data_IF_400877737058
#
_entry.id   IF_400877737058
#
_cell.length_a   1.000
_cell.length_b   1.000
_cell.length_c   1.000
_cell.angle_alpha   90.00
_cell.angle_beta   90.00
_cell.angle_gamma   90.00
#
_symmetry.space_group_name_H-M   'P 1'
#
loop_
_entity.id
_entity.type
_entity.pdbx_description
1 polymer ?
#
# COMPACT_ATOMS: atom_id res chain seq x y z
N UNK A 1 -31.55 -4.29 19.62
CA UNK A 1 -31.30 -4.22 18.23
C UNK A 1 -32.79 -4.81 17.22
N UNK A 2 -32.99 -6.03 17.16
CA UNK A 2 -34.35 -6.05 16.37
C UNK A 2 -35.28 -5.95 17.94
N UNK A 3 -35.09 -5.87 18.87
CA UNK A 3 -36.06 -5.68 19.97
C UNK A 3 -36.43 -4.26 19.98
N UNK A 4 -35.69 -3.58 20.00
CA UNK A 4 -35.98 -1.95 19.51
C UNK A 4 -36.45 -1.24 18.56
N UNK A 5 -36.92 -1.58 17.51
CA UNK A 5 -38.05 -1.27 16.30
C UNK A 5 -36.86 -0.36 15.52
N UNK A 6 -35.12 -1.03 16.09
CA UNK A 6 -34.52 0.18 15.03
C UNK A 6 -34.73 -0.23 13.41
N UNK A 7 -34.95 0.28 12.35
CA UNK A 7 -34.83 -0.30 11.13
C UNK A 7 -33.46 -1.06 10.42
N UNK A 8 -33.31 -1.87 9.92
CA UNK A 8 -32.56 -2.98 9.42
C UNK A 8 -31.31 -2.17 8.90
N UNK A 9 -31.76 -0.91 8.30
CA UNK A 9 -30.06 0.14 7.67
C UNK A 9 -29.56 0.41 8.69
N UNK A 10 -30.58 1.09 10.13
CA UNK A 10 -30.00 1.64 11.16
C UNK A 10 -28.88 1.39 11.73
N UNK A 11 -29.46 -0.56 12.14
CA UNK A 11 -28.55 -1.96 12.58
C UNK A 11 -27.47 -2.07 11.87
N UNK A 12 -27.59 -1.78 11.21
CA UNK A 12 -26.66 -2.13 9.99
C UNK A 12 -25.17 -0.75 10.09
N UNK A 13 -25.39 0.34 10.15
CA UNK A 13 -24.19 1.38 9.88
C UNK A 13 -24.27 1.79 11.24
N UNK A 14 -25.25 1.93 12.52
CA UNK A 14 -24.37 1.91 14.30
C UNK A 14 -23.70 0.66 14.58
N UNK A 15 -24.11 -0.23 14.36
CA UNK A 15 -23.58 -1.41 15.44
C UNK A 15 -22.77 -2.70 14.63
N UNK A 16 -23.18 -3.04 13.01
CA UNK A 16 -23.03 -3.90 12.37
C UNK A 16 -21.08 -3.18 11.95
N UNK A 17 -21.37 -1.99 11.06
CA UNK A 17 -20.30 -1.09 10.42
C UNK A 17 -18.98 -1.18 11.11
N UNK A 18 -19.73 -0.19 12.65
CA UNK A 18 -18.33 -0.02 13.51
C UNK A 18 -17.67 -1.39 13.92
N UNK A 19 -18.45 -2.48 14.76
CA UNK A 19 -18.00 -3.90 14.79
C UNK A 19 -16.67 -4.50 13.87
N UNK A 20 -17.30 -4.15 12.49
CA UNK A 20 -16.29 -4.68 10.92
C UNK A 20 -15.42 -4.10 10.47
N UNK A 21 -15.21 -2.62 11.48
CA UNK A 21 -14.01 -1.59 11.12
C UNK A 21 -12.45 -2.00 11.16
N UNK A 22 -12.30 -3.18 12.45
CA UNK A 22 -10.99 -3.51 12.06
C UNK A 22 -10.66 -4.69 10.91
N UNK A 23 -11.86 -5.59 10.82
CA UNK A 23 -11.72 -6.48 9.16
C UNK A 23 -11.63 -5.43 8.20
N UNK A 24 -12.51 -4.34 7.69
CA UNK A 24 -12.59 -3.58 6.83
C UNK A 24 -11.45 -2.87 6.67
N UNK A 25 -10.66 -2.41 7.92
CA UNK A 25 -9.42 -1.67 7.36
C UNK A 25 -8.14 -2.60 7.07
N UNK A 26 -8.18 -4.08 7.78
CA UNK A 26 -7.60 -4.87 7.21
C UNK A 26 -7.24 -5.30 5.92
N UNK A 27 -9.07 -5.51 4.81
CA UNK A 27 -9.18 -5.84 3.51
C UNK A 27 -8.63 -4.26 2.80
N UNK A 28 -8.70 -3.40 3.47
CA UNK A 28 -8.68 -1.96 2.83
C UNK A 28 -7.07 -2.08 2.93
N UNK A 29 -6.48 -2.13 4.04
CA UNK A 29 -4.72 -2.15 3.71
C UNK A 29 -4.52 -3.11 2.61
N UNK A 30 -4.84 -4.31 2.57
CA UNK A 30 -4.41 -5.49 1.63
C UNK A 30 -4.72 -5.12 0.12
N UNK A 31 -5.93 -4.18 0.28
CA UNK A 31 -6.26 -3.99 -1.76
C UNK A 31 -5.32 -2.87 -1.85
N UNK A 32 -4.80 -1.91 -1.02
CA UNK A 32 -4.28 -0.55 -1.16
C UNK A 32 -2.86 -0.98 -1.27
N UNK A 33 -1.88 -2.08 -0.57
CA UNK A 33 -0.89 -2.60 -0.85
C UNK A 33 -0.73 -3.40 -2.11
N UNK A 34 -2.08 -4.32 -2.61
CA UNK A 34 -1.57 -5.16 -3.98
C UNK A 34 -1.48 -3.87 -4.96
N UNK A 35 -2.12 -3.09 -5.20
CA UNK A 35 -2.45 -1.95 -6.31
C UNK A 35 -1.40 -0.90 -6.05
N UNK A 36 -0.70 -0.60 -5.00
CA UNK A 36 0.84 0.18 -5.25
C UNK A 36 1.64 -0.57 -5.25
N UNK A 37 1.53 -1.88 -5.36
CA UNK A 37 2.95 -2.43 -5.68
C UNK A 37 2.50 -2.86 -7.31
N UNK A 38 1.65 -2.88 -7.94
CA UNK A 38 1.27 -3.50 -9.32
C UNK A 38 1.66 -2.54 -10.37
N UNK A 39 3.14 -2.86 -10.80
CA UNK A 39 3.90 -2.66 -12.14
C UNK A 39 3.34 -3.08 -13.01
N UNK A 40 2.63 -4.40 -12.96
CA UNK A 40 2.81 -5.62 -14.44
C UNK A 40 1.66 -5.36 -14.79
N UNK A 41 0.50 -5.05 -14.31
CA UNK A 41 -1.00 -4.83 -14.83
C UNK A 41 -0.18 -3.37 -16.06
N UNK A 42 -0.02 -2.38 -15.35
CA UNK A 42 0.24 -1.09 -15.69
C UNK A 42 1.60 -1.15 -16.91
N UNK A 43 2.46 -1.93 -17.11
CA UNK A 43 2.84 -2.55 -18.02
C UNK A 43 2.97 -3.11 -19.04
N UNK A 44 1.38 -3.61 -19.27
CA UNK A 44 0.82 -4.31 -19.78
C UNK A 44 -0.73 -3.48 -20.64
N UNK A 45 -1.45 -2.65 -19.78
CA UNK A 45 -2.11 -1.98 -20.41
C UNK A 45 -1.91 -0.21 -20.38
N UNK A 46 -1.15 0.28 -20.01
CA UNK A 46 -0.74 1.59 -19.94
C UNK A 46 0.21 2.09 -20.99
N UNK A 47 0.15 2.47 -21.63
CA UNK A 47 0.55 3.19 -22.68
C UNK A 47 0.90 4.75 -22.39
N UNK A 48 -0.04 5.63 -21.60
CA UNK A 48 -0.32 6.84 -21.66
C UNK A 48 0.88 7.10 -20.51
N UNK A 49 2.27 8.20 -20.99
CA UNK A 49 2.70 7.98 -19.68
C UNK A 49 2.23 9.21 -18.86
N UNK A 50 1.22 9.89 -18.70
CA UNK A 50 0.73 10.72 -18.00
C UNK A 50 -0.36 9.79 -16.73
N UNK A 51 -0.24 8.71 -16.89
CA UNK A 51 -1.23 7.19 -16.71
C UNK A 51 -0.21 6.14 -15.77
N UNK A 52 1.22 6.52 -15.91
CA UNK A 52 1.91 5.54 -14.86
C UNK A 52 1.98 5.87 -13.72
N UNK A 53 1.89 4.42 -12.83
CA UNK A 53 1.94 4.59 -11.49
C UNK A 53 3.81 4.51 -11.23
N UNK A 54 3.72 5.22 -10.10
CA UNK A 54 4.79 5.27 -9.02
C UNK A 54 5.55 3.87 -9.08
N UNK A 55 4.99 2.44 -8.90
CA UNK A 55 5.89 1.63 -8.96
C UNK A 55 6.42 1.39 -10.95
N UNK A 56 5.57 1.55 -11.51
CA UNK A 56 5.82 1.07 -12.69
C UNK A 56 6.92 2.32 -12.88
N UNK A 57 7.21 3.79 -13.08
CA UNK A 57 8.39 4.27 -13.27
C UNK A 57 9.82 4.14 -12.24
N UNK A 58 9.32 3.49 -11.09
CA UNK A 58 10.59 3.06 -10.42
C UNK A 58 11.57 1.78 -11.10
N UNK A 59 10.60 0.75 -11.60
CA UNK A 59 10.62 -0.22 -12.10
C UNK A 59 11.51 0.18 -13.33
N UNK A 60 11.07 0.89 -14.34
CA UNK A 60 11.68 1.39 -15.11
C UNK A 60 12.92 2.10 -15.31
N UNK A 61 12.94 3.03 -14.29
CA UNK A 61 14.27 3.56 -14.05
C UNK A 61 15.45 2.20 -13.57
N UNK A 62 15.14 1.47 -12.99
CA UNK A 62 16.32 0.34 -12.56
C UNK A 62 16.62 -0.43 -13.84
N UNK A 63 15.39 -0.73 -14.48
CA UNK A 63 15.71 -1.47 -16.05
C UNK A 63 16.59 -0.76 -16.96
N UNK A 64 16.18 0.68 -17.06
CA UNK A 64 17.58 1.50 -18.14
C UNK A 64 18.55 1.85 -17.10
N UNK A 65 18.30 1.52 -15.88
CA UNK A 65 20.10 2.33 -15.47
C UNK A 65 20.85 0.23 -15.55
N UNK A 66 20.17 -0.57 -15.41
CA UNK A 66 20.57 -1.97 -15.24
C UNK A 66 20.94 -2.12 -17.05
N UNK A 67 20.14 -1.51 -17.84
CA UNK A 67 20.51 -1.69 -19.66
C UNK A 67 22.16 -0.99 -19.92
N UNK A 68 21.46 0.44 -18.90
CA UNK A 68 23.35 0.98 -19.25
C UNK A 68 24.05 0.75 -18.67
N UNK A 69 24.15 0.35 -17.89
CA UNK A 69 25.67 -0.43 -16.64
C UNK A 69 26.05 -1.54 -17.32
N UNK A 70 25.13 -2.50 -17.88
CA UNK A 70 25.42 -3.54 -19.13
C UNK A 70 26.19 -3.22 -20.17
N UNK A 71 26.07 -1.78 -20.58
CA UNK A 71 27.18 -1.44 -22.21
C UNK A 71 27.99 -0.87 -22.01
N UNK A 72 28.91 -1.43 -22.41
CA UNK A 72 30.15 -0.94 -22.78
C UNK A 72 30.87 0.38 -23.25
N UNK A 73 29.45 1.57 -23.96
CA UNK A 73 29.82 2.56 -23.94
C UNK A 73 30.10 3.43 -22.98
N UNK A 74 29.65 3.35 -22.09
CA UNK A 74 30.01 4.15 -20.64
C UNK A 74 31.80 4.61 -20.39
N UNK A 75 32.88 4.35 -21.24
CA UNK A 75 33.91 4.66 -20.92
C UNK A 75 34.53 4.91 -19.49
N UNK A 76 34.23 4.00 -18.25
CA UNK A 76 34.89 4.16 -17.00
C UNK A 76 33.69 4.78 -16.75
N UNK A 77 32.66 5.58 -16.73
CA UNK A 77 32.04 6.18 -15.59
C UNK A 77 31.10 5.38 -15.14
N UNK A 78 31.11 4.96 -14.10
CA UNK A 78 30.46 3.98 -12.69
C UNK A 78 29.15 4.77 -12.53
N UNK A 79 27.72 4.24 -12.79
CA UNK A 79 26.75 5.22 -12.38
C UNK A 79 26.62 4.44 -10.83
N UNK A 80 26.55 5.28 -9.97
CA UNK A 80 26.08 5.07 -9.07
C UNK A 80 24.48 4.25 -8.75
N UNK A 81 24.78 3.10 -9.16
CA UNK A 81 23.27 2.32 -9.47
C UNK A 81 22.39 2.11 -7.91
N UNK A 82 23.69 1.54 -7.13
CA UNK A 82 23.79 1.57 -5.49
C UNK A 82 22.06 2.22 -4.99
N UNK A 83 23.20 3.71 -4.98
CA UNK A 83 22.20 5.27 -4.39
C UNK A 83 21.24 5.19 -5.03
N UNK A 84 20.88 4.88 -6.29
CA UNK A 84 19.89 4.77 -6.91
C UNK A 84 18.82 4.33 -6.34
N UNK A 85 19.31 3.02 -6.30
CA UNK A 85 18.43 1.53 -6.07
C UNK A 85 17.54 1.84 -4.72
N UNK A 86 18.91 2.42 -3.75
CA UNK A 86 18.17 2.60 -2.22
C UNK A 86 17.06 4.19 -2.06
N UNK A 87 17.22 5.03 -2.64
CA UNK A 87 16.51 6.05 -3.09
C UNK A 87 14.91 5.77 -3.36
N UNK A 88 14.83 4.78 -4.74
CA UNK A 88 14.37 4.09 -4.86
C UNK A 88 13.74 3.45 -4.14
N UNK A 89 14.26 2.33 -3.07
CA UNK A 89 13.65 1.79 -1.93
C UNK A 89 12.90 2.46 -1.02
N UNK A 90 13.62 3.73 -0.88
CA UNK A 90 12.78 4.63 0.11
C UNK A 90 11.25 4.59 -0.53
N UNK A 91 11.05 5.62 -1.46
CA UNK A 91 10.22 6.22 -2.48
C UNK A 91 9.28 4.92 -2.51
N UNK A 92 9.52 3.46 -2.44
CA UNK A 92 8.48 2.81 -2.97
C UNK A 92 7.60 2.42 -1.25
N UNK A 93 8.88 1.97 -0.80
CA UNK A 93 8.24 1.76 1.04
C UNK A 93 7.49 2.99 2.00
N UNK A 94 7.63 4.45 1.85
CA UNK A 94 7.09 5.30 1.99
C UNK A 94 5.53 5.70 2.59
N UNK A 95 4.60 4.70 1.14
CA UNK A 95 2.67 4.92 1.34
C UNK A 95 2.80 3.82 2.49
N UNK A 96 3.37 2.59 2.18
CA UNK A 96 3.17 1.70 2.84
C UNK A 96 3.45 1.99 4.62
N UNK A 97 4.42 2.60 5.13
CA UNK A 97 4.56 2.87 6.39
C UNK A 97 3.55 3.63 6.28
N UNK A 98 3.40 4.79 5.91
CA UNK A 98 1.67 5.94 6.08
C UNK A 98 0.83 5.02 6.82
N UNK A 99 0.49 4.01 5.45
CA UNK A 99 -0.42 2.85 5.38
C UNK A 99 -0.81 2.15 6.73
N UNK A 100 0.74 1.78 6.83
CA UNK A 100 0.57 1.28 8.46
C UNK A 100 0.39 1.51 9.63
N UNK A 101 1.18 3.15 9.71
CA UNK A 101 0.86 4.05 10.79
C UNK A 101 -0.65 4.40 11.43
N UNK A 102 -1.37 4.42 10.22
CA UNK A 102 -2.99 4.78 9.87
C UNK A 102 -3.62 3.63 10.40
N UNK A 103 -3.07 2.78 10.56
CA UNK A 103 -3.75 1.04 10.67
C UNK A 103 -3.60 0.56 12.09
N UNK A 104 -2.55 1.03 12.47
CA UNK A 104 -2.12 0.88 13.48
C UNK A 104 -2.72 0.78 14.90
N UNK A 105 -3.33 2.22 14.78
CA UNK A 105 -4.17 2.86 16.00
C UNK A 105 -5.71 1.69 15.77
N UNK A 106 -6.12 1.10 14.81
CA UNK A 106 -6.75 0.46 14.75
C UNK A 106 -6.82 -0.67 15.35
N UNK A 107 -5.80 -1.38 15.19
CA UNK A 107 -5.55 -2.82 15.74
C UNK A 107 -5.12 -2.69 17.20
N UNK A 108 -4.66 -1.75 17.86
CA UNK A 108 -4.15 -1.46 19.37
C UNK A 108 -5.67 -0.70 20.21
N UNK A 109 -6.20 -0.29 19.55
CA UNK A 109 -8.11 0.10 20.11
C UNK A 109 -8.56 -1.81 20.12
N UNK A 110 -8.59 -1.93 19.13
CA UNK A 110 -9.01 -3.83 19.23
C UNK A 110 -8.64 -4.42 20.41
N UNK A 111 -7.05 -4.70 20.55
CA UNK A 111 -6.73 -5.59 21.71
C UNK A 111 -7.14 -4.77 23.09
N UNK A 112 -6.96 -3.35 23.14
CA UNK A 112 -7.14 -2.93 24.16
C UNK A 112 -8.69 -2.90 24.78
N UNK A 113 -9.76 -3.10 23.93
CA UNK A 113 -11.43 -3.76 23.97
C UNK A 113 -11.44 -5.10 24.92
N UNK A 114 -10.40 -6.25 24.38
CA UNK A 114 -9.94 -7.33 25.00
C UNK A 114 -9.61 -7.60 26.18
N UNK A 115 -8.71 -6.95 26.36
CA UNK A 115 -7.78 -7.17 27.73
C UNK A 115 -8.94 -6.31 29.05
N UNK A 116 -9.38 -5.04 28.80
CA UNK A 116 -9.83 -5.07 29.95
C UNK A 116 -11.52 -5.57 30.33
N UNK A 117 -11.93 -6.39 29.78
CA UNK A 117 -13.30 -7.58 30.12
C UNK A 117 -12.29 -8.82 30.90
N UNK A 118 -11.58 -9.10 31.47
CA UNK A 118 -11.22 -10.08 32.19
C UNK A 118 -10.63 -9.23 33.86
N UNK A 119 -11.47 -8.69 34.22
CA UNK A 119 -10.91 -8.67 35.53
C UNK A 119 -12.37 -7.80 35.95
#
# INVERSE_FOLDING_TARGET
ARIDGAGEWRTFFQIVLPLSTPSLATVGLFSMLLYWNDWWLSLLFIDNTKLFPLQYLLYRLITNIDAIAASSQMGGVQLPTDSVRMAMAILAIGPIVFAFAFIQRYFISGITLGGVKGD
#
